data_IF_385893586602
#
_entry.id   IF_385893586602
#
_cell.length_a   1.000
_cell.length_b   1.000
_cell.length_c   1.000
_cell.angle_alpha   90.00
_cell.angle_beta   90.00
_cell.angle_gamma   90.00
#
_symmetry.space_group_name_H-M   'P 1'
#
loop_
_entity.id
_entity.type
_entity.pdbx_description
1 polymer ?
#
# COMPACT_ATOMS: atom_id res chain seq x y z
N UNK A 1 -2.00 -6.44 -14.24
CA UNK A 1 -0.38 -6.37 -13.45
C UNK A 1 -0.25 -4.50 -13.64
N UNK A 2 -0.11 -3.98 -14.98
CA UNK A 2 0.59 -2.84 -14.63
C UNK A 2 -0.69 -1.86 -14.09
N UNK A 3 -1.75 -1.96 -14.01
CA UNK A 3 -2.69 -0.81 -13.94
C UNK A 3 -2.80 -0.83 -11.93
N UNK A 4 -2.73 -2.21 -11.31
CA UNK A 4 -3.25 -2.31 -10.24
C UNK A 4 -1.82 -2.02 -9.47
N UNK A 5 -0.72 -2.16 -10.05
CA UNK A 5 0.67 -1.11 -9.73
C UNK A 5 0.92 0.02 -9.49
N UNK A 6 0.10 0.61 -11.00
CA UNK A 6 0.16 2.09 -10.81
C UNK A 6 -0.96 2.82 -9.31
N UNK A 7 -2.03 2.25 -9.39
CA UNK A 7 -2.46 2.33 -8.62
C UNK A 7 -2.02 2.50 -6.85
N UNK A 8 -1.62 1.68 -6.70
CA UNK A 8 -0.77 1.04 -5.52
C UNK A 8 0.65 2.24 -5.40
N UNK A 9 1.24 2.34 -6.22
CA UNK A 9 2.22 3.70 -6.44
C UNK A 9 1.52 4.83 -5.90
N UNK A 10 0.48 5.58 -6.19
CA UNK A 10 -0.13 6.65 -6.11
C UNK A 10 -0.82 6.56 -4.74
N UNK A 11 -1.68 5.71 -4.68
CA UNK A 11 -2.72 5.05 -3.32
C UNK A 11 -2.19 3.60 -2.59
N UNK A 12 -1.30 3.32 -1.72
CA UNK A 12 -1.10 2.32 -1.45
C UNK A 12 -1.73 1.52 -0.61
N UNK A 13 -2.12 0.18 -0.86
CA UNK A 13 -3.19 -0.33 -0.27
C UNK A 13 -4.47 -0.47 -1.55
N UNK A 14 -4.39 0.68 -1.69
CA UNK A 14 -5.71 0.68 -3.17
C UNK A 14 -5.40 -0.55 -4.37
N UNK A 15 -3.87 -0.91 -4.75
CA UNK A 15 -3.96 -1.48 -5.76
C UNK A 15 -4.12 -3.33 -5.17
N UNK A 16 -4.27 -3.18 -3.55
CA UNK A 16 -4.82 -4.40 -3.36
C UNK A 16 -6.24 -5.04 -3.41
N UNK A 17 -6.44 -3.98 -3.18
CA UNK A 17 -8.29 -3.74 -3.04
C UNK A 17 -8.54 -3.95 -4.78
N UNK A 18 -8.60 -3.55 -5.81
CA UNK A 18 -8.60 -3.56 -7.12
C UNK A 18 -7.52 -4.91 -7.35
N UNK A 19 -6.88 -5.93 -6.94
CA UNK A 19 -6.45 -7.20 -7.19
C UNK A 19 -7.27 -8.71 -6.78
N UNK A 20 -8.74 -7.97 -6.23
CA UNK A 20 -9.80 -8.85 -5.41
C UNK A 20 -9.81 -8.59 -3.69
N UNK A 21 -8.05 -8.55 -3.32
CA UNK A 21 -8.50 -8.54 -1.43
C UNK A 21 -8.68 -7.15 -0.83
N UNK A 22 -9.85 -6.58 -0.85
CA UNK A 22 -10.56 -5.48 -0.69
C UNK A 22 -10.41 -5.14 0.97
N UNK A 23 -10.43 -6.21 1.98
CA UNK A 23 -10.27 -5.98 2.92
C UNK A 23 -8.83 -6.05 3.21
N UNK A 24 -7.55 -6.90 2.94
CA UNK A 24 -5.93 -6.28 3.04
C UNK A 24 -5.78 -5.40 2.53
N UNK A 25 -6.45 -4.78 1.26
CA UNK A 25 -6.14 -3.12 0.63
C UNK A 25 -6.67 -2.26 1.36
N UNK A 26 -7.77 -2.56 1.92
CA UNK A 26 -8.59 -1.32 2.73
C UNK A 26 -8.00 -0.89 4.18
N UNK A 27 -6.94 -2.48 4.87
CA UNK A 27 -6.40 -2.37 5.86
C UNK A 27 -4.84 -1.48 5.88
N UNK A 28 -4.21 -1.95 4.70
CA UNK A 28 -2.84 -1.24 4.35
C UNK A 28 -3.06 0.20 4.24
N UNK A 29 -3.85 0.50 3.53
CA UNK A 29 -4.26 1.85 2.89
C UNK A 29 -4.54 3.32 4.10
N UNK A 30 -5.86 2.50 5.68
CA UNK A 30 -6.01 2.84 6.04
C UNK A 30 -4.50 3.02 7.26
N UNK A 31 -3.92 2.09 7.35
CA UNK A 31 -3.01 2.36 7.99
C UNK A 31 -2.04 3.05 8.17
N UNK A 32 -1.68 3.19 6.56
CA UNK A 32 -0.31 4.35 5.41
C UNK A 32 -1.43 5.47 6.07
N UNK A 33 -2.64 5.77 5.69
CA UNK A 33 -3.10 7.09 5.83
C UNK A 33 -3.15 7.79 6.96
N UNK A 34 -2.93 6.65 8.29
CA UNK A 34 -3.22 7.13 9.86
C UNK A 34 -1.72 7.73 10.08
N UNK A 35 -0.46 6.29 9.57
CA UNK A 35 0.93 7.02 9.53
C UNK A 35 1.36 8.45 9.14
N UNK A 36 0.61 8.84 8.13
CA UNK A 36 1.13 9.67 7.50
C UNK A 36 0.23 11.48 8.01
N UNK A 37 -0.73 11.18 8.59
CA UNK A 37 -1.21 12.08 9.56
C UNK A 37 -0.40 12.30 10.79
N UNK A 38 -0.34 11.12 11.42
CA UNK A 38 0.89 11.38 12.52
C UNK A 38 2.44 11.64 12.36
N UNK A 39 2.58 11.15 11.09
CA UNK A 39 4.18 11.77 10.47
C UNK A 39 4.08 13.47 10.54
N UNK A 40 2.82 14.22 10.17
CA UNK A 40 2.74 15.55 9.91
C UNK A 40 2.98 16.33 11.64
N UNK A 41 2.53 15.48 12.41
CA UNK A 41 2.88 15.50 13.79
C UNK A 41 3.76 15.53 14.55
N UNK A 42 4.25 14.31 14.39
CA UNK A 42 5.21 13.97 15.01
C UNK A 42 6.67 13.29 14.31
N UNK A 43 7.75 13.49 14.77
CA UNK A 43 9.34 12.30 14.13
C UNK A 43 9.22 12.92 12.62
N UNK A 44 9.04 13.24 12.12
CA UNK A 44 8.36 13.13 10.46
C UNK A 44 9.79 12.65 9.72
N UNK A 45 11.30 12.38 10.39
CA UNK A 45 12.47 12.13 9.58
C UNK A 45 12.15 10.24 9.80
N UNK A 46 12.46 9.91 11.19
CA UNK A 46 11.78 8.29 11.52
C UNK A 46 10.78 8.18 10.86
N UNK A 47 9.43 8.24 10.79
CA UNK A 47 8.10 8.19 10.37
C UNK A 47 8.33 7.80 9.04
N UNK A 48 9.05 9.46 8.35
CA UNK A 48 9.44 8.91 7.00
C UNK A 48 9.50 7.83 6.45
N UNK A 49 10.79 6.96 6.84
CA UNK A 49 11.60 6.19 6.78
C UNK A 49 10.53 5.18 6.99
N UNK A 50 9.72 4.98 7.98
CA UNK A 50 8.10 3.90 8.06
C UNK A 50 7.63 3.81 6.88
N UNK A 51 6.97 4.93 6.85
CA UNK A 51 5.99 5.45 5.60
C UNK A 51 6.56 4.63 4.61
N UNK A 52 7.81 4.95 4.28
CA UNK A 52 8.59 4.62 2.56
C UNK A 52 8.52 3.10 2.24
N UNK A 53 9.25 2.51 3.43
CA UNK A 53 9.08 0.97 3.75
C UNK A 53 7.66 0.29 3.84
N UNK A 54 7.08 1.03 4.16
CA UNK A 54 5.39 0.40 4.34
C UNK A 54 4.70 0.70 2.64
N UNK A 55 5.17 1.85 2.49
CA UNK A 55 4.88 1.76 0.44
C UNK A 55 5.88 1.05 -0.27
N UNK A 56 6.38 0.26 -0.45
CA UNK A 56 7.62 -0.23 -0.92
C UNK A 56 6.71 -1.64 -0.55
N UNK A 57 6.32 -2.01 0.28
CA UNK A 57 5.69 -3.54 0.78
C UNK A 57 4.19 -3.21 0.36
N UNK A 58 3.72 -2.24 0.29
CA UNK A 58 2.06 -2.31 -0.39
C UNK A 58 2.34 -2.38 -1.99
N UNK A 59 3.77 -1.81 -2.67
CA UNK A 59 3.72 -2.46 -3.81
C UNK A 59 4.14 -3.87 -4.12
N UNK A 60 4.95 -4.61 -3.52
CA UNK A 60 4.90 -5.81 -3.31
C UNK A 60 3.89 -6.67 -3.00
N UNK A 61 2.88 -5.97 -1.99
CA UNK A 61 1.83 -7.49 -1.71
C UNK A 61 0.87 -7.10 -2.39
N UNK A 62 0.47 -5.80 -3.13
CA UNK A 62 -0.08 -5.66 -4.83
C UNK A 62 0.32 -6.77 -5.97
N UNK A 63 1.56 -6.83 -5.87
CA UNK A 63 2.10 -7.53 -7.07
C UNK A 63 1.64 -8.96 -6.57
N UNK A 64 1.77 -9.47 -4.97
CA UNK A 64 1.86 -10.73 -4.85
C UNK A 64 0.13 -11.11 -4.64
N UNK A 65 -0.34 -10.69 -4.71
CA UNK A 65 -1.97 -10.45 -4.62
C UNK A 65 -2.65 -10.62 -6.07
N UNK A 66 -1.69 -9.40 -6.91
CA UNK A 66 -2.21 -9.60 -8.31
C UNK A 66 -2.05 -10.92 -8.80
N UNK A 67 -0.77 -11.40 -8.36
CA UNK A 67 -0.13 -12.33 -9.12
C UNK A 67 -1.00 -14.15 -8.45
N UNK A 68 -1.37 -14.23 -7.46
CA UNK A 68 -2.19 -14.95 -6.54
C UNK A 68 -4.00 -14.77 -7.51
N UNK A 69 -4.49 -13.80 -7.68
CA UNK A 69 -5.57 -13.89 -8.43
C UNK A 69 -6.00 -13.99 -9.65
N UNK A 70 -4.92 -13.06 -9.91
CA UNK A 70 -4.67 -13.09 -11.78
C UNK A 70 -3.78 -14.36 -12.11
N UNK A 71 -3.68 -15.36 -11.62
CA UNK A 71 -3.06 -16.43 -11.68
C UNK A 71 -2.49 -16.83 -13.40
N UNK A 72 -1.37 -16.61 -13.88
CA UNK A 72 -0.38 -17.24 -14.85
C UNK A 72 -1.58 -18.59 -15.50
#
# INVERSE_FOLDING_TARGET
MALALLISFFLTGLGIAYAGDVRKGLSIFGLYLILNIISIYAFGMVLGVIIFILWIYGMYATYREVNIYNGS
#
